data_IF_737013236876
#
_entry.id   IF_737013236876
#
_cell.length_a   1.000
_cell.length_b   1.000
_cell.length_c   1.000
_cell.angle_alpha   90.00
_cell.angle_beta   90.00
_cell.angle_gamma   90.00
#
_symmetry.space_group_name_H-M   'P 1'
#
loop_
_entity.id
_entity.type
_entity.pdbx_description
1 polymer ?
#
# COMPACT_ATOMS: atom_id res chain seq x y z
N UNK A 1 15.86 -3.81 19.16
CA UNK A 1 15.02 -3.80 18.30
C UNK A 1 14.66 -2.69 18.16
N UNK A 2 14.91 -1.68 16.69
CA UNK A 2 14.24 -0.01 16.70
C UNK A 2 13.26 -0.53 16.52
N UNK A 3 12.37 0.39 17.14
CA UNK A 3 10.96 0.54 16.97
C UNK A 3 10.52 1.01 15.51
N UNK A 4 11.23 1.17 14.67
CA UNK A 4 10.73 1.39 13.76
C UNK A 4 10.75 0.01 12.47
N UNK A 5 11.45 -1.04 13.12
CA UNK A 5 11.47 -2.22 12.94
C UNK A 5 10.09 -3.10 12.86
N UNK A 6 9.73 -2.89 14.46
CA UNK A 6 9.32 -3.18 14.57
C UNK A 6 7.11 -3.14 13.83
N UNK A 7 7.46 -1.63 14.18
CA UNK A 7 6.42 -0.98 12.94
C UNK A 7 6.19 -1.20 12.15
N UNK A 8 7.16 -1.67 11.25
CA UNK A 8 7.10 -2.22 9.45
C UNK A 8 7.07 -3.69 9.57
N UNK A 9 7.44 -4.39 9.79
CA UNK A 9 6.36 -5.89 10.29
C UNK A 9 5.17 -5.60 10.50
N UNK A 10 4.69 -4.77 11.22
CA UNK A 10 3.22 -4.46 11.88
C UNK A 10 2.31 -4.22 10.47
N UNK A 11 2.82 -2.81 9.71
CA UNK A 11 2.22 -2.37 8.72
C UNK A 11 2.07 -3.53 7.86
N UNK A 12 3.49 -4.50 6.71
CA UNK A 12 3.37 -5.29 6.37
C UNK A 12 2.54 -6.42 6.17
N UNK A 13 2.69 -6.54 7.87
CA UNK A 13 1.57 -7.89 8.73
C UNK A 13 -0.51 -7.33 7.99
N UNK A 14 -0.11 -6.24 8.62
CA UNK A 14 -1.80 -5.75 8.23
C UNK A 14 -1.83 -5.62 6.86
N UNK A 15 -1.55 -5.36 6.24
CA UNK A 15 -1.22 -5.08 4.44
C UNK A 15 -1.50 -6.65 3.77
N UNK A 16 -0.83 -7.42 4.47
CA UNK A 16 -0.93 -8.88 4.04
C UNK A 16 -2.30 -9.23 4.60
N UNK A 17 -3.05 -8.90 5.46
CA UNK A 17 -4.26 -9.17 6.70
C UNK A 17 -5.07 -8.83 5.45
N UNK A 18 -5.18 -7.57 5.14
CA UNK A 18 -6.22 -6.95 4.14
C UNK A 18 -6.40 -7.54 3.12
N UNK A 19 -4.55 -8.10 2.18
CA UNK A 19 -4.79 -8.74 0.71
C UNK A 19 -5.59 -10.00 0.73
N UNK A 20 -5.01 -10.28 1.83
CA UNK A 20 -6.16 -12.09 2.18
C UNK A 20 -7.10 -12.09 2.54
N UNK A 21 -7.75 -11.29 2.75
CA UNK A 21 -9.30 -10.41 3.07
C UNK A 21 -9.63 -10.66 2.06
N UNK A 22 -9.52 -9.44 1.15
CA UNK A 22 -10.20 -9.17 -0.10
C UNK A 22 -10.18 -10.17 -1.19
N UNK A 23 -8.75 -10.70 -1.09
CA UNK A 23 -8.61 -12.22 -2.09
C UNK A 23 -9.35 -13.20 -1.97
N UNK A 24 -9.61 -13.88 -0.47
CA UNK A 24 -10.92 -14.49 -0.30
C UNK A 24 -11.91 -14.14 -0.96
N UNK A 25 -12.65 -13.11 -0.34
CA UNK A 25 -13.81 -12.33 -0.98
C UNK A 25 -14.19 -12.32 -2.34
N UNK A 26 -13.02 -11.97 -3.12
CA UNK A 26 -13.00 -11.84 -4.73
C UNK A 26 -12.88 -13.43 -5.10
N UNK A 27 -12.69 -14.42 -4.28
CA UNK A 27 -12.59 -16.27 -4.92
C UNK A 27 -14.35 -16.23 -4.70
N UNK A 28 -14.82 -16.09 -3.51
CA UNK A 28 -16.17 -16.30 -3.06
C UNK A 28 -17.15 -15.68 -4.71
N UNK A 29 -16.85 -14.72 -4.96
CA UNK A 29 -17.33 -13.69 -5.76
C UNK A 29 -17.31 -14.37 -7.15
N UNK A 30 -16.25 -15.06 -7.47
CA UNK A 30 -15.85 -15.91 -8.35
C UNK A 30 -16.59 -16.87 -8.68
N UNK A 31 -16.48 -18.02 -7.56
CA UNK A 31 -16.86 -19.06 -7.55
C UNK A 31 -19.09 -18.84 -7.93
N UNK A 32 -19.43 -17.95 -7.19
CA UNK A 32 -20.85 -18.12 -7.43
C UNK A 32 -21.18 -17.42 -9.09
N UNK A 33 -20.07 -16.42 -9.36
CA UNK A 33 -20.06 -16.40 -11.02
C UNK A 33 -20.01 -17.78 -12.00
N UNK A 34 -19.13 -18.75 -11.79
CA UNK A 34 -19.10 -19.82 -12.36
C UNK A 34 -20.25 -20.40 -12.35
N UNK A 35 -20.71 -20.05 -11.60
CA UNK A 35 -22.77 -21.24 -11.06
C UNK A 35 -22.64 -22.12 -10.48
N UNK A 36 -21.57 -22.68 -9.98
CA UNK A 36 -21.56 -23.74 -8.85
C UNK A 36 -22.84 -23.07 -7.68
N UNK A 37 -23.57 -23.80 -6.91
CA UNK A 37 -24.59 -23.88 -6.17
C UNK A 37 -24.27 -23.61 -4.97
N UNK A 38 -24.01 -22.44 -4.71
CA UNK A 38 -23.93 -21.76 -2.76
C UNK A 38 -24.85 -22.31 -2.12
N UNK A 39 -25.86 -22.99 -1.90
CA UNK A 39 -27.33 -23.23 -1.59
C UNK A 39 -27.06 -23.63 -0.07
N UNK A 40 -25.57 -23.57 0.76
CA UNK A 40 -25.36 -24.33 2.29
C UNK A 40 -24.48 -22.89 2.94
N UNK A 41 -24.23 -22.44 2.33
CA UNK A 41 -22.77 -21.20 2.67
C UNK A 41 -23.53 -19.64 2.47
N UNK A 42 -24.86 -19.24 1.87
CA UNK A 42 -25.58 -17.86 1.79
C UNK A 42 -25.93 -17.23 2.97
N UNK A 43 -26.13 -18.58 3.49
CA UNK A 43 -26.84 -17.81 5.37
C UNK A 43 -26.30 -16.93 6.13
N UNK A 44 -24.69 -17.67 5.78
CA UNK A 44 -23.62 -16.45 6.70
C UNK A 44 -24.08 -15.09 6.36
N UNK A 45 -23.98 -14.13 7.29
CA UNK A 45 -23.91 -12.48 6.82
C UNK A 45 -23.34 -11.81 6.16
N UNK A 46 -22.16 -12.16 6.08
CA UNK A 46 -20.56 -11.93 5.93
C UNK A 46 -20.61 -12.46 4.00
N UNK A 47 -21.02 -13.53 3.76
CA UNK A 47 -21.04 -14.48 2.86
C UNK A 47 -22.35 -13.27 1.99
N UNK A 48 -23.39 -13.61 2.29
CA UNK A 48 -24.42 -12.32 1.55
C UNK A 48 -23.88 -10.89 1.71
N UNK A 49 -23.40 -10.38 2.43
CA UNK A 49 -23.21 -8.87 2.31
C UNK A 49 -21.79 -8.81 1.04
N UNK A 50 -20.77 -9.95 0.79
CA UNK A 50 -19.87 -9.95 -0.24
C UNK A 50 -20.69 -10.45 -1.83
N UNK A 51 -21.74 -11.40 -1.69
CA UNK A 51 -22.29 -11.24 -3.13
C UNK A 51 -23.57 -10.48 -3.33
N UNK A 52 -23.51 -9.39 -2.39
CA UNK A 52 -24.61 -8.57 -2.59
C UNK A 52 -23.95 -7.31 -2.98
N UNK A 53 -22.76 -7.36 -2.65
CA UNK A 53 -21.50 -5.97 -3.00
C UNK A 53 -20.62 -5.98 -4.42
N UNK A 54 -20.88 -5.23 -4.91
CA UNK A 54 -20.06 -5.02 -6.39
C UNK A 54 -18.75 -5.26 -6.41
N UNK A 55 -17.94 -5.97 -6.52
CA UNK A 55 -16.28 -6.60 -6.84
C UNK A 55 -15.60 -4.75 -6.99
N UNK A 56 -16.13 -3.84 -7.18
CA UNK A 56 -15.54 -2.62 -7.79
C UNK A 56 -15.31 -1.81 -5.74
N UNK A 57 -16.84 -1.92 -5.46
CA UNK A 57 -16.91 -1.60 -4.51
C UNK A 57 -15.58 -2.50 -3.13
N UNK A 58 -15.94 -3.68 -3.52
CA UNK A 58 -14.83 -4.74 -2.48
C UNK A 58 -13.74 -4.32 -2.52
N UNK A 59 -13.21 -4.20 -3.78
CA UNK A 59 -11.53 -3.76 -4.40
C UNK A 59 -11.62 -2.17 -3.53
N UNK A 60 -12.58 -1.25 -4.01
CA UNK A 60 -12.51 -0.05 -3.46
C UNK A 60 -12.06 0.38 -2.00
N UNK A 61 -12.65 -0.33 -1.27
CA UNK A 61 -12.82 -0.28 0.42
C UNK A 61 -10.98 -1.43 0.62
N UNK A 62 -10.93 -2.21 0.23
CA UNK A 62 -9.55 -2.77 0.68
C UNK A 62 -8.43 -2.13 0.03
N UNK A 63 -8.52 -1.08 -1.01
CA UNK A 63 -7.47 -0.30 -1.23
C UNK A 63 -7.59 0.71 -0.36
N UNK A 64 -8.68 1.43 -0.14
CA UNK A 64 -8.42 2.61 1.60
C UNK A 64 -8.03 2.30 2.19
N UNK A 65 -8.66 1.24 2.78
CA UNK A 65 -7.60 0.61 4.21
C UNK A 65 -6.29 0.87 4.07
N UNK A 66 -5.56 -0.33 2.91
CA UNK A 66 -4.35 -0.12 2.73
C UNK A 66 -3.40 1.17 2.41
N UNK A 67 -4.07 2.04 1.96
CA UNK A 67 -4.07 3.87 2.13
C UNK A 67 -3.94 3.84 3.43
N UNK A 68 -4.71 4.19 4.18
CA UNK A 68 -4.94 4.65 5.79
C UNK A 68 -3.95 3.76 6.51
N UNK A 69 -3.60 2.40 6.46
CA UNK A 69 -2.73 1.76 7.03
C UNK A 69 -0.90 2.61 6.94
N UNK A 70 -1.12 3.13 5.63
CA UNK A 70 -0.01 3.53 5.15
C UNK A 70 0.63 4.78 5.52
N UNK A 71 -0.65 5.83 5.38
CA UNK A 71 -0.96 7.04 6.37
C UNK A 71 -0.69 7.21 7.63
N UNK A 72 -0.97 5.73 8.46
CA UNK A 72 -0.58 6.01 9.69
C UNK A 72 1.04 5.63 9.93
N UNK A 73 1.54 4.39 8.85
CA UNK A 73 2.63 4.15 9.22
C UNK A 73 3.21 5.28 8.98
N UNK A 74 3.34 6.52 8.47
CA UNK A 74 4.03 7.70 8.57
C UNK A 74 4.13 8.02 9.47
N UNK A 75 3.39 8.41 10.31
CA UNK A 75 3.42 8.90 12.07
C UNK A 75 4.37 8.88 12.71
N UNK A 76 5.10 7.56 12.14
CA UNK A 76 6.51 6.63 13.06
C UNK A 76 7.31 6.67 11.92
N UNK A 77 7.46 6.85 11.09
CA UNK A 77 8.58 6.93 9.77
C UNK A 77 8.87 8.19 8.87
N UNK A 78 9.70 8.87 9.23
CA UNK A 78 10.29 9.83 8.13
C UNK A 78 9.76 10.34 7.12
N UNK A 79 8.95 11.20 7.03
CA UNK A 79 8.54 12.08 5.86
C UNK A 79 7.12 12.23 5.20
N UNK A 80 6.37 13.08 5.69
CA UNK A 80 5.32 13.39 5.02
C UNK A 80 5.57 14.12 3.72
N UNK A 81 6.27 13.98 3.37
CA UNK A 81 7.15 14.06 1.33
C UNK A 81 6.15 12.43 1.14
N UNK A 82 6.63 11.98 1.55
CA UNK A 82 6.25 10.52 1.43
C UNK A 82 4.75 9.74 1.20
N UNK A 83 4.26 11.11 1.85
CA UNK A 83 2.62 10.79 2.02
C UNK A 83 1.57 11.19 1.05
N UNK A 84 2.29 11.29 -0.24
CA UNK A 84 1.58 11.62 -1.60
C UNK A 84 1.21 10.07 -2.29
N UNK A 85 2.39 9.23 -1.95
CA UNK A 85 1.51 7.79 -2.74
C UNK A 85 0.21 7.38 -1.99
N UNK A 86 0.09 7.31 -0.83
CA UNK A 86 -0.95 6.61 -0.05
C UNK A 86 -1.90 7.02 -0.17
N UNK A 87 -1.79 8.55 -0.56
CA UNK A 87 -2.92 9.62 -0.47
C UNK A 87 -3.27 9.65 -1.58
N UNK A 88 -2.98 9.42 -3.36
CA UNK A 88 -3.08 9.11 -4.19
C UNK A 88 -3.89 7.77 -4.11
N UNK A 89 -3.63 6.89 -3.73
CA UNK A 89 -3.92 5.07 -3.32
C UNK A 89 -5.59 5.82 -3.01
N UNK A 90 -5.44 6.35 -1.83
CA UNK A 90 -6.93 6.79 -1.24
C UNK A 90 -7.88 7.17 -2.21
N UNK A 91 -7.04 8.57 -2.49
CA UNK A 91 -8.51 8.92 -3.52
C UNK A 91 -8.68 8.11 -4.99
N UNK A 92 -7.90 7.25 -5.08
CA UNK A 92 -8.25 6.44 -6.57
C UNK A 92 -9.32 5.40 -5.84
N UNK A 93 -8.98 4.55 -4.44
CA UNK A 93 -9.65 3.88 -3.78
C UNK A 93 -11.09 4.44 -3.49
N UNK A 94 -11.48 5.84 -3.19
CA UNK A 94 -12.66 6.32 -3.03
C UNK A 94 -13.26 6.93 -4.58
N UNK A 95 -12.55 7.26 -5.47
CA UNK A 95 -13.46 7.37 -6.86
C UNK A 95 -14.13 5.70 -7.46
N UNK A 96 -13.10 4.44 -7.28
CA UNK A 96 -13.67 3.20 -7.49
C UNK A 96 -14.82 3.53 -6.42
N UNK A 97 -15.12 3.85 -5.50
CA UNK A 97 -16.38 3.41 -4.52
C UNK A 97 -17.25 3.93 -4.78
N UNK A 98 -17.03 5.41 -5.49
CA UNK A 98 -18.03 6.38 -6.09
C UNK A 98 -18.77 5.67 -7.37
N UNK A 99 -18.04 5.18 -7.71
CA UNK A 99 -18.34 4.59 -9.20
C UNK A 99 -19.02 3.37 -9.24
N UNK A 100 -18.49 2.60 -7.77
CA UNK A 100 -19.21 1.13 -7.99
C UNK A 100 -20.83 1.18 -7.02
N UNK A 101 -21.27 2.58 -7.09
CA UNK A 101 -22.91 2.50 -6.23
C UNK A 101 -23.74 2.63 -7.55
N UNK A 102 -24.23 1.59 -7.74
CA UNK A 102 -25.17 1.09 -8.03
C UNK A 102 -26.34 1.81 -8.48
N UNK A 103 -26.79 2.65 -7.08
CA UNK A 103 -27.64 3.65 -6.85
C UNK A 103 -27.42 4.87 -7.95
N UNK A 104 -26.28 5.26 -8.10
CA UNK A 104 -25.65 6.90 -8.89
C UNK A 104 -25.90 7.60 -10.25
N UNK A 105 -26.49 6.60 -11.41
CA UNK A 105 -27.11 6.92 -12.01
C UNK A 105 -27.43 5.45 -13.40
N UNK A 106 -28.68 5.16 -13.41
CA UNK A 106 -29.21 4.05 -14.56
C UNK A 106 -29.83 5.53 -15.18
N UNK A 107 -28.93 6.15 -16.56
CA UNK A 107 -28.94 6.64 -17.65
C UNK A 107 -29.83 5.84 -18.24
N UNK A 108 -31.23 6.21 -18.84
CA UNK A 108 -31.71 4.56 -19.77
C UNK A 108 -30.98 4.50 -21.05
N UNK A 109 -29.76 4.71 -21.28
CA UNK A 109 -29.35 4.94 -22.32
C UNK A 109 -27.81 3.96 -21.97
N UNK A 110 -27.43 3.03 -22.33
CA UNK A 110 -26.13 1.93 -21.99
C UNK A 110 -25.33 2.81 -22.35
N UNK A 111 -25.18 3.41 -23.61
CA UNK A 111 -24.02 4.17 -24.14
C UNK A 111 -23.42 5.39 -23.54
N UNK A 112 -24.70 5.66 -22.35
CA UNK A 112 -23.74 7.46 -21.31
C UNK A 112 -23.04 6.46 -20.20
N UNK A 113 -23.42 5.66 -19.84
CA UNK A 113 -22.69 4.28 -18.94
C UNK A 113 -21.58 3.99 -18.91
N UNK A 114 -21.42 3.21 -20.91
CA UNK A 114 -20.39 2.89 -21.16
C UNK A 114 -19.05 4.07 -21.22
N UNK A 115 -19.38 5.10 -22.10
CA UNK A 115 -18.69 6.29 -21.71
C UNK A 115 -18.01 6.99 -20.80
N UNK A 116 -19.07 6.86 -19.09
CA UNK A 116 -18.81 7.32 -17.87
C UNK A 116 -17.78 6.22 -17.22
N UNK A 117 -17.84 4.73 -17.59
CA UNK A 117 -16.63 3.98 -17.47
C UNK A 117 -15.43 4.22 -17.91
N UNK A 118 -15.96 4.50 -19.37
CA UNK A 118 -14.26 4.70 -20.18
C UNK A 118 -13.86 5.76 -19.46
N UNK A 119 -14.34 7.22 -19.42
CA UNK A 119 -13.67 8.31 -19.16
C UNK A 119 -12.97 7.75 -17.44
N UNK A 120 -13.74 7.29 -16.66
CA UNK A 120 -13.39 7.16 -15.23
C UNK A 120 -11.85 5.95 -15.51
N UNK A 121 -11.94 5.24 -16.33
CA UNK A 121 -10.89 4.33 -16.50
C UNK A 121 -9.86 5.50 -17.08
N UNK A 122 -9.73 6.41 -17.47
CA UNK A 122 -9.13 6.92 -18.56
C UNK A 122 -8.41 8.05 -17.44
N UNK A 123 -9.20 8.95 -16.34
CA UNK A 123 -9.17 9.63 -15.06
C UNK A 123 -8.33 8.73 -14.41
N UNK A 124 -8.66 7.90 -14.29
CA UNK A 124 -7.65 6.99 -13.37
C UNK A 124 -5.99 6.75 -13.90
N UNK A 125 -6.07 6.09 -15.24
CA UNK A 125 -4.78 6.10 -16.05
C UNK A 125 -4.41 7.43 -15.65
N UNK A 126 -5.01 8.66 -15.60
CA UNK A 126 -4.02 9.86 -15.94
C UNK A 126 -3.27 10.34 -14.54
N UNK A 127 -4.47 9.80 -13.50
CA UNK A 127 -4.10 9.95 -12.00
C UNK A 127 -2.35 9.22 -11.51
N UNK A 128 -2.49 7.80 -11.93
CA UNK A 128 -1.37 7.19 -11.79
C UNK A 128 -0.06 7.97 -12.58
N UNK A 129 -0.44 8.00 -14.18
CA UNK A 129 0.56 8.87 -14.88
C UNK A 129 1.15 9.97 -14.16
N UNK A 130 0.24 11.36 -13.61
CA UNK A 130 0.43 12.09 -12.95
C UNK A 130 1.32 11.73 -11.78
N UNK A 131 1.35 10.68 -10.68
CA UNK A 131 2.03 10.19 -9.82
C UNK A 131 3.09 9.56 -10.61
N UNK A 132 3.50 9.25 -11.42
CA UNK A 132 4.55 9.04 -12.37
C UNK A 132 5.85 10.32 -12.34
N UNK A 133 4.86 11.22 -13.23
CA UNK A 133 5.64 12.57 -13.37
C UNK A 133 5.91 13.16 -11.88
N UNK A 134 5.20 13.37 -11.18
CA UNK A 134 5.83 13.92 -9.79
C UNK A 134 6.76 13.18 -9.19
N UNK A 135 6.73 12.04 -9.17
CA UNK A 135 7.93 11.46 -8.62
C UNK A 135 9.18 11.65 -9.92
N UNK A 136 9.65 11.81 -10.78
CA UNK A 136 10.28 11.86 -11.94
C UNK A 136 10.59 13.75 -11.58
N UNK A 137 9.49 14.73 -10.72
CA UNK A 137 9.63 16.19 -11.11
C UNK A 137 10.31 16.47 -9.92
N UNK A 138 10.23 15.80 -8.89
CA UNK A 138 10.96 16.06 -7.76
C UNK A 138 11.92 14.97 -6.97
N UNK A 139 13.20 14.72 -8.34
CA UNK A 139 13.83 13.58 -7.88
C UNK A 139 14.45 14.19 -6.66
N UNK A 140 14.99 15.31 -6.24
CA UNK A 140 15.96 15.69 -5.27
C UNK A 140 15.68 16.02 -3.87
N UNK A 141 14.67 15.44 -2.76
CA UNK A 141 14.49 15.23 -1.93
C UNK A 141 14.31 14.00 -1.54
N UNK A 142 14.46 12.76 -2.50
CA UNK A 142 14.11 11.84 -1.73
C UNK A 142 15.33 10.88 -2.16
N UNK A 143 16.75 11.32 -2.52
CA UNK A 143 17.74 10.38 -2.95
C UNK A 143 18.82 10.74 -2.20
N UNK A 144 19.08 11.98 -1.43
CA UNK A 144 20.39 12.02 -1.02
C UNK A 144 20.17 11.66 0.16
N UNK A 145 19.35 11.20 1.37
CA UNK A 145 19.53 10.44 2.46
C UNK A 145 19.56 9.09 2.47
N UNK A 146 18.96 8.66 1.07
CA UNK A 146 19.19 6.83 1.25
C UNK A 146 20.69 6.15 1.14
N UNK A 147 21.38 7.07 0.37
CA UNK A 147 22.82 6.70 -0.02
C UNK A 147 23.99 7.09 2.02
N UNK A 148 23.59 8.50 1.88
CA UNK A 148 23.62 8.93 3.72
C UNK A 148 23.92 8.27 5.06
N UNK A 149 22.63 8.00 5.38
CA UNK A 149 22.04 7.13 6.09
C UNK A 149 22.33 5.52 6.05
N UNK A 150 22.56 4.88 5.09
CA UNK A 150 23.70 3.71 4.30
C UNK A 150 24.95 3.32 4.45
N UNK A 151 26.13 4.61 4.47
CA UNK A 151 27.48 4.41 4.57
C UNK A 151 28.18 5.20 5.31
N UNK A 152 27.06 6.06 6.23
CA UNK A 152 27.52 6.93 8.05
C UNK A 152 27.66 5.75 9.03
N UNK A 153 26.37 4.85 8.99
CA UNK A 153 26.22 3.76 9.69
C UNK A 153 27.65 2.59 9.71
N UNK A 154 27.55 2.34 8.51
CA UNK A 154 28.73 1.04 8.39
C UNK A 154 30.07 1.64 8.55
N UNK A 155 30.48 2.72 8.08
CA UNK A 155 31.75 3.51 8.23
C UNK A 155 32.09 3.63 10.19
N UNK A 156 31.19 4.13 10.73
CA UNK A 156 31.47 4.39 12.41
C UNK A 156 30.91 2.95 13.08
N UNK A 157 30.45 2.03 12.53
CA UNK A 157 30.45 0.59 13.12
C UNK A 157 32.13 0.07 13.03
N UNK A 158 32.55 0.45 11.93
CA UNK A 158 34.06 -0.49 11.56
C UNK A 158 35.34 0.01 12.16
N UNK A 159 35.11 1.63 12.55
CA UNK A 159 36.37 2.42 13.29
C UNK A 159 36.40 1.79 14.69
N UNK A 160 34.82 1.25 15.46
CA UNK A 160 34.90 1.08 16.74
C UNK A 160 35.33 -0.36 16.76
N UNK A 161 35.40 -1.25 15.83
CA UNK A 161 35.56 -2.88 16.12
C UNK A 161 37.35 -3.43 16.30
N UNK A 162 37.56 -2.52 16.20
CA UNK A 162 39.53 -2.32 16.01
C UNK A 162 40.29 -1.85 17.60
N UNK A 163 39.87 -2.20 18.43
CA UNK A 163 40.32 -1.91 19.60
C UNK A 163 42.03 -2.09 19.84
N UNK A 164 43.03 -0.96 19.45
CA UNK A 164 44.11 -0.53 19.29
C UNK A 164 45.04 -1.52 20.37
N UNK A 165 45.25 -2.76 19.55
CA UNK A 165 46.10 -3.34 20.65
C UNK A 165 47.07 -3.08 21.17
N UNK A 166 47.45 -1.95 22.65
CA UNK A 166 48.91 -1.87 23.25
C UNK A 166 49.06 -3.23 23.83
N UNK A 167 50.32 -3.22 23.23
CA UNK A 167 51.38 -4.59 23.89
C UNK A 167 52.64 -3.38 24.64
N UNK A 168 52.40 -3.10 26.29
CA UNK A 168 53.29 -2.71 26.39
C UNK A 168 54.38 -3.73 27.15
N UNK A 169 55.77 -4.10 26.57
CA UNK A 169 56.48 -4.51 27.34
C UNK A 169 57.90 -4.06 26.72
N UNK A 170 58.94 -2.61 26.91
CA UNK A 170 59.58 -2.86 28.34
C UNK A 170 60.70 -3.17 28.20
N UNK A 171 61.72 -2.97 27.88
CA UNK A 171 63.46 -3.08 28.40
C UNK A 171 64.04 -4.60 28.03
N UNK A 172 65.16 -4.48 27.56
CA UNK A 172 66.46 -3.92 28.02
C UNK A 172 67.52 -4.50 27.44
N UNK A 173 68.71 -3.32 26.71
CA UNK A 173 69.89 -4.08 26.80
C UNK A 173 70.66 -5.64 25.78
N UNK A 174 71.51 -5.09 25.11
CA UNK A 174 72.70 -5.13 24.98
C UNK A 174 73.68 -4.25 23.72
#
# INVERSE_FOLDING_TARGET
>A
MSLEKVVEKFKSGLQYCVGAYIFLFLMTKAWSFIGLPTGSIEEYQIIKYVLSTSILALVSQAVMVSAAIELAYMLFTPGPDEAVDPLILGIAGTALLVMSDENSAKTDSMLYDSIAVFLFAVSLAILFYLRFMLTKWFPKQFKDNFDKGSFEDEASEVESIHPKKTVKESKSAA
#
